data_IF_263045433351
#
_entry.id   IF_263045433351
#
_cell.length_a   1.000
_cell.length_b   1.000
_cell.length_c   1.000
_cell.angle_alpha   90.00
_cell.angle_beta   90.00
_cell.angle_gamma   90.00
#
_symmetry.space_group_name_H-M   'P 1'
#
loop_
_entity.id
_entity.type
_entity.pdbx_description
1 polymer ?
#
# COMPACT_ATOMS: atom_id res chain seq x y z
N UNK A 1 26.09 8.12 -0.85
CA UNK A 1 25.53 9.07 -1.64
C UNK A 1 24.03 9.15 -1.67
N UNK A 2 23.53 9.55 -1.20
CA UNK A 2 21.59 9.80 -1.17
C UNK A 2 21.23 10.73 -0.83
N UNK A 3 21.78 11.97 0.01
CA UNK A 3 21.16 12.59 0.79
C UNK A 3 20.18 13.74 0.14
N UNK A 4 20.50 14.23 -1.20
CA UNK A 4 19.78 15.17 -2.16
C UNK A 4 18.51 15.02 -2.41
N UNK A 5 18.15 13.98 -2.75
CA UNK A 5 16.98 13.31 -3.17
C UNK A 5 16.04 13.10 -2.39
N UNK A 6 16.04 13.43 -0.79
CA UNK A 6 15.40 13.64 0.88
C UNK A 6 14.91 14.89 0.58
N UNK A 7 15.78 16.16 -0.25
CA UNK A 7 15.16 17.22 0.45
C UNK A 7 13.50 17.64 -0.45
N UNK A 8 14.09 17.82 -1.16
CA UNK A 8 12.85 17.88 -2.70
C UNK A 8 11.78 17.26 -3.02
N UNK A 9 11.84 15.51 -2.39
CA UNK A 9 10.84 14.88 -2.17
C UNK A 9 10.16 15.16 -0.75
N UNK A 10 10.84 15.53 0.22
CA UNK A 10 10.14 15.60 1.58
C UNK A 10 9.24 16.99 1.32
N UNK A 11 9.76 18.18 0.77
CA UNK A 11 8.74 19.38 0.71
C UNK A 11 7.52 19.11 -0.42
N UNK A 12 7.49 18.19 -0.98
CA UNK A 12 6.50 17.67 -1.52
C UNK A 12 5.52 17.13 -0.67
N UNK A 13 5.93 15.60 -0.06
CA UNK A 13 5.72 15.29 1.16
C UNK A 13 4.78 16.18 2.09
N UNK A 14 5.54 17.19 2.38
CA UNK A 14 5.48 18.30 3.48
C UNK A 14 4.24 18.81 3.41
N UNK A 15 4.31 19.28 1.59
CA UNK A 15 3.01 20.38 1.35
C UNK A 15 1.98 19.67 0.43
N UNK A 16 1.97 18.49 0.57
CA UNK A 16 0.70 17.19 0.68
C UNK A 16 0.28 17.08 1.72
N UNK A 17 0.76 17.15 3.02
CA UNK A 17 -0.14 16.73 4.26
C UNK A 17 0.03 17.62 4.73
N UNK A 18 0.04 18.78 4.47
CA UNK A 18 -0.24 20.40 5.04
C UNK A 18 -1.87 20.45 5.54
N UNK A 19 -2.10 21.01 6.62
CA UNK A 19 -3.16 20.91 6.86
C UNK A 19 -4.09 19.32 6.88
N UNK A 20 -3.88 18.43 6.48
CA UNK A 20 -4.08 16.92 6.76
C UNK A 20 -5.17 16.52 5.71
N UNK A 21 -5.51 17.02 4.94
CA UNK A 21 -6.31 16.96 3.11
C UNK A 21 -6.14 15.96 2.65
N UNK A 22 -5.17 15.47 2.49
CA UNK A 22 -4.86 14.34 2.07
C UNK A 22 -3.99 13.18 2.73
N UNK A 23 -3.91 12.98 3.96
CA UNK A 23 -3.43 12.59 4.76
C UNK A 23 -3.62 10.99 4.57
N UNK A 24 -4.93 10.75 4.26
CA UNK A 24 -6.25 9.35 3.79
C UNK A 24 -5.66 8.91 3.02
N UNK A 25 -5.39 9.44 1.45
CA UNK A 25 -4.81 9.24 0.89
C UNK A 25 -3.71 8.93 0.44
N UNK A 26 -2.69 9.57 1.34
CA UNK A 26 -1.22 8.80 1.10
C UNK A 26 -1.38 7.58 1.18
N UNK A 27 -0.16 7.16 0.30
CA UNK A 27 0.12 5.91 0.86
C UNK A 27 1.73 6.11 0.33
N UNK A 28 2.35 4.93 1.14
CA UNK A 28 3.70 5.11 1.28
C UNK A 28 4.24 3.21 0.62
N UNK A 29 5.31 2.96 -0.18
CA UNK A 29 5.48 1.97 -0.53
C UNK A 29 6.60 1.44 -0.73
N UNK A 30 8.09 0.67 0.08
CA UNK A 30 9.02 0.76 -0.35
C UNK A 30 9.26 -0.55 -1.38
N UNK A 31 9.88 0.08 -2.41
CA UNK A 31 10.11 -0.68 -4.15
C UNK A 31 11.21 -1.34 -4.14
N UNK A 32 11.85 -2.17 -5.01
CA UNK A 32 13.21 -2.78 -5.13
C UNK A 32 14.11 -3.49 -4.23
N UNK A 33 12.96 -3.79 -3.21
CA UNK A 33 13.88 -4.92 -1.93
C UNK A 33 14.71 -5.89 -2.31
N UNK A 34 13.84 -6.46 -3.69
CA UNK A 34 14.65 -7.63 -3.98
C UNK A 34 16.33 -7.32 -4.02
N UNK A 35 16.75 -5.74 -4.27
CA UNK A 35 18.37 -5.61 -4.45
C UNK A 35 19.13 -5.24 -3.49
N UNK A 36 18.21 -5.85 -2.08
CA UNK A 36 19.43 -6.05 -0.63
C UNK A 36 19.21 -7.17 -0.60
N UNK A 37 20.72 -8.19 -0.75
CA UNK A 37 20.51 -9.51 -0.56
C UNK A 37 20.61 -10.11 1.21
N UNK A 38 20.80 -8.71 2.43
CA UNK A 38 21.14 -9.11 3.46
C UNK A 38 19.79 -8.45 4.56
N UNK A 39 18.49 -9.92 5.07
CA UNK A 39 17.38 -9.18 5.56
C UNK A 39 17.81 -8.44 6.54
N UNK A 40 18.85 -8.59 7.50
CA UNK A 40 18.96 -7.41 8.43
C UNK A 40 19.13 -6.50 7.96
N UNK A 41 20.16 -6.30 6.99
CA UNK A 41 20.53 -4.85 6.65
C UNK A 41 18.86 -4.01 5.61
N UNK A 42 18.07 -5.20 5.45
CA UNK A 42 16.58 -4.64 5.05
C UNK A 42 15.79 -4.10 5.52
N UNK A 43 15.67 -4.65 6.73
CA UNK A 43 14.89 -4.44 8.44
C UNK A 43 15.71 -2.92 8.60
N UNK A 44 17.19 -2.71 8.69
CA UNK A 44 17.69 -1.50 9.00
C UNK A 44 16.81 -0.17 8.07
N UNK A 45 17.02 -0.52 6.76
CA UNK A 45 16.72 0.43 5.88
C UNK A 45 15.43 0.90 5.96
N UNK A 46 14.29 -0.31 6.15
CA UNK A 46 13.02 0.06 6.46
C UNK A 46 12.59 0.79 7.87
N UNK A 47 13.54 -0.03 8.67
CA UNK A 47 13.21 1.41 10.45
C UNK A 47 13.59 2.74 9.78
N UNK A 48 14.68 2.62 9.62
CA UNK A 48 15.70 4.18 9.21
C UNK A 48 14.29 5.07 8.43
N UNK A 49 14.26 4.67 6.74
CA UNK A 49 13.45 5.32 5.76
C UNK A 49 11.82 5.51 6.78
N UNK A 50 11.06 4.59 7.37
CA UNK A 50 9.96 5.00 8.04
C UNK A 50 9.98 6.11 9.02
N UNK A 51 11.21 6.20 9.92
CA UNK A 51 11.05 7.19 10.92
C UNK A 51 11.52 8.38 10.41
N UNK A 52 12.14 8.23 9.46
CA UNK A 52 12.58 9.43 8.29
C UNK A 52 11.38 10.09 7.82
N UNK A 53 10.43 9.26 7.41
CA UNK A 53 8.98 9.99 6.90
C UNK A 53 8.02 10.24 7.93
N UNK A 54 8.09 9.89 8.63
CA UNK A 54 7.17 10.40 10.51
C UNK A 54 8.11 10.90 11.14
N UNK A 55 8.95 11.38 11.08
CA UNK A 55 9.66 12.81 11.75
C UNK A 55 8.86 13.96 10.39
N UNK A 56 8.35 13.80 9.55
CA UNK A 56 8.08 14.91 8.48
C UNK A 56 6.40 14.68 8.24
N UNK A 57 6.08 13.82 8.96
CA UNK A 57 4.15 13.67 8.71
C UNK A 57 3.63 13.98 9.94
N UNK A 58 2.40 14.38 10.11
CA UNK A 58 1.33 14.86 11.12
C UNK A 58 0.18 13.85 11.96
N UNK A 59 0.45 12.96 10.70
CA UNK A 59 -0.36 11.85 10.86
C UNK A 59 0.25 10.71 11.02
N UNK A 60 0.60 10.47 12.61
CA UNK A 60 1.82 9.63 13.12
C UNK A 60 0.90 7.97 13.06
N UNK A 61 -0.41 8.08 13.10
CA UNK A 61 -1.19 6.97 13.60
C UNK A 61 -1.52 6.09 12.47
N UNK A 62 -0.95 4.95 12.08
CA UNK A 62 -0.92 3.69 11.06
C UNK A 62 -0.02 4.08 9.68
N UNK A 63 1.14 4.79 9.91
CA UNK A 63 1.81 4.77 8.53
C UNK A 63 2.17 3.33 8.60
N UNK A 64 2.17 2.82 7.35
CA UNK A 64 2.27 0.78 7.18
C UNK A 64 2.78 1.47 5.72
N UNK A 65 4.56 0.95 5.69
CA UNK A 65 5.12 0.87 4.50
C UNK A 65 5.09 -0.61 4.08
N UNK A 66 4.44 -1.30 3.15
CA UNK A 66 4.76 -2.82 2.60
C UNK A 66 6.19 -2.39 1.43
N UNK A 67 6.61 -3.89 1.80
CA UNK A 67 7.64 -3.72 0.77
C UNK A 67 6.75 -4.77 -0.63
N UNK A 68 7.21 -4.17 -1.23
CA UNK A 68 7.15 -4.47 -3.05
C UNK A 68 7.68 -4.99 -4.09
N UNK A 69 7.71 -5.85 -4.45
CA UNK A 69 8.64 -6.18 -5.77
C UNK A 69 8.20 -7.42 -6.88
N UNK A 70 8.54 -6.96 -7.72
CA UNK A 70 8.10 -8.08 -9.07
C UNK A 70 9.18 -9.33 -8.98
N UNK A 71 8.20 -10.01 -8.86
CA UNK A 71 9.14 -11.84 -9.07
C UNK A 71 8.90 -11.80 -10.65
N UNK A 72 10.01 -12.45 -10.75
CA UNK A 72 10.24 -13.11 -12.55
C UNK A 72 9.60 -14.39 -12.44
N UNK A 73 9.23 -15.24 -11.51
CA UNK A 73 8.24 -16.48 -11.51
C UNK A 73 7.13 -16.31 -11.63
N UNK A 74 6.43 -15.59 -11.65
CA UNK A 74 4.97 -15.61 -11.32
C UNK A 74 3.90 -16.32 -12.62
N UNK A 75 3.93 -17.68 -12.58
CA UNK A 75 3.04 -18.09 -13.07
C UNK A 75 2.07 -17.74 -13.68
N UNK A 76 1.60 -16.95 -14.96
CA UNK A 76 0.10 -16.40 -15.67
C UNK A 76 -0.85 -17.27 -14.99
N UNK A 77 -0.55 -17.67 -14.39
CA UNK A 77 -2.52 -18.64 -13.25
C UNK A 77 -2.30 -18.92 -12.29
N UNK A 78 -2.37 -18.10 -11.42
CA UNK A 78 -1.82 -17.92 -10.00
C UNK A 78 -3.36 -18.39 -8.93
N UNK A 79 -4.48 -17.48 -9.93
CA UNK A 79 -5.87 -17.31 -9.44
C UNK A 79 -6.60 -18.19 -8.97
N UNK A 80 -5.50 -19.99 -9.55
CA UNK A 80 -6.84 -21.17 -9.38
C UNK A 80 -6.12 -21.71 -7.94
N UNK A 81 -5.06 -21.03 -7.25
CA UNK A 81 -4.23 -21.39 -6.25
C UNK A 81 -4.74 -20.57 -4.84
N UNK A 82 -5.62 -20.64 -4.26
CA UNK A 82 -5.50 -20.37 -3.14
C UNK A 82 -4.09 -20.63 -2.09
N UNK A 83 -3.04 -19.62 -1.89
CA UNK A 83 -1.42 -20.19 -1.18
C UNK A 83 -2.37 -21.12 -0.06
N UNK A 84 -2.36 -22.39 0.11
CA UNK A 84 -2.13 -23.56 0.92
C UNK A 84 -1.14 -23.31 1.31
N UNK A 85 -0.84 -22.53 2.74
CA UNK A 85 0.64 -22.95 3.58
C UNK A 85 1.00 -23.75 3.17
N UNK A 86 2.35 -23.22 2.55
CA UNK A 86 3.74 -24.16 2.41
C UNK A 86 4.25 -24.64 3.50
N UNK A 87 3.43 -25.42 3.83
CA UNK A 87 3.99 -26.58 4.91
C UNK A 87 5.42 -27.86 3.72
N UNK A 88 6.55 -26.77 3.49
CA UNK A 88 7.60 -27.38 3.03
C UNK A 88 8.72 -27.25 4.15
N UNK A 89 8.84 -28.36 4.63
CA UNK A 89 10.40 -28.17 5.94
C UNK A 89 11.63 -28.03 5.11
N UNK A 90 12.55 -26.70 5.74
CA UNK A 90 13.67 -26.42 5.52
C UNK A 90 14.00 -25.15 6.52
N UNK A 91 14.62 -25.61 7.26
CA UNK A 91 15.17 -24.67 8.49
C UNK A 91 15.77 -23.49 7.99
N UNK A 92 16.27 -22.34 8.67
CA UNK A 92 16.73 -21.14 8.33
C UNK A 92 16.73 -19.86 8.08
N UNK A 93 16.52 -18.68 8.48
CA UNK A 93 16.42 -17.47 7.56
C UNK A 93 15.10 -17.21 6.91
N UNK A 94 14.35 -15.61 7.83
CA UNK A 94 13.36 -15.48 7.00
C UNK A 94 13.73 -15.02 5.30
N UNK A 95 12.96 -16.17 4.58
CA UNK A 95 13.20 -16.26 3.46
C UNK A 95 12.76 -14.35 2.44
N UNK A 96 13.48 -13.76 2.10
CA UNK A 96 12.92 -12.37 1.38
C UNK A 96 11.69 -12.76 0.61
N UNK A 97 10.84 -13.66 0.48
CA UNK A 97 9.31 -14.16 -0.28
C UNK A 97 8.22 -14.23 0.51
N UNK A 98 8.36 -13.62 1.87
CA UNK A 98 7.81 -13.61 3.15
C UNK A 98 7.53 -11.88 3.48
N UNK A 99 8.85 -11.39 2.86
CA UNK A 99 9.06 -9.63 2.75
C UNK A 99 8.06 -9.10 1.65
N UNK A 100 7.38 -10.00 1.06
CA UNK A 100 6.94 -9.20 -0.17
C UNK A 100 5.32 -9.42 -0.22
N UNK A 101 4.85 -8.11 0.34
CA UNK A 101 3.68 -7.58 0.06
C UNK A 101 2.63 -7.22 -0.90
N UNK A 102 3.33 -7.60 -1.96
CA UNK A 102 2.64 -7.26 -3.23
C UNK A 102 1.17 -7.69 -3.32
N UNK A 103 0.77 -8.89 -3.32
CA UNK A 103 -0.67 -9.28 -2.96
C UNK A 103 -1.30 -9.09 -2.28
N UNK A 104 -0.80 -8.64 -1.06
CA UNK A 104 -1.68 -8.23 0.15
C UNK A 104 -2.05 -6.54 -0.60
N UNK A 105 -1.16 -6.09 -0.94
CA UNK A 105 -0.83 -4.63 -1.43
C UNK A 105 -2.34 -4.72 -2.53
N UNK A 106 -2.26 -5.88 -3.95
CA UNK A 106 -3.23 -5.72 -5.05
C UNK A 106 -4.70 -6.48 -4.54
N UNK A 107 -4.94 -7.14 -3.71
CA UNK A 107 -6.47 -7.27 -2.86
C UNK A 107 -6.85 -6.18 -2.19
N UNK A 108 -5.89 -5.09 -1.41
CA UNK A 108 -6.62 -3.99 -1.17
C UNK A 108 -6.99 -3.57 -1.94
N UNK A 109 -6.24 -2.96 -3.20
CA UNK A 109 -6.62 -2.17 -4.19
C UNK A 109 -8.22 -2.64 -4.86
N UNK A 110 -7.89 -4.04 -4.75
CA UNK A 110 -9.26 -4.86 -5.72
C UNK A 110 -10.64 -4.33 -4.66
N UNK A 111 -10.44 -4.58 -3.29
CA UNK A 111 -11.17 -4.44 -2.34
C UNK A 111 -12.14 -2.96 -2.49
N UNK A 112 -10.78 -1.95 -2.47
CA UNK A 112 -11.44 -0.04 -2.84
C UNK A 112 -11.89 -0.15 -4.08
N UNK A 113 -11.28 -0.79 -5.16
CA UNK A 113 -12.26 -0.75 -6.09
C UNK A 113 -13.62 -1.36 -6.16
N UNK A 114 -13.88 -2.39 -5.42
CA UNK A 114 -15.05 -2.72 -5.61
C UNK A 114 -16.21 -1.79 -4.21
N UNK A 115 -15.61 -1.49 -3.40
CA UNK A 115 -15.92 -0.76 -2.11
C UNK A 115 -16.63 0.44 -3.42
N UNK A 116 -15.78 1.10 -4.12
CA UNK A 116 -16.18 2.45 -4.60
C UNK A 116 -17.21 2.24 -5.88
N UNK A 117 -17.21 0.97 -6.09
CA UNK A 117 -18.30 0.44 -7.53
C UNK A 117 -19.45 0.34 -6.80
N UNK A 118 -19.58 -0.09 -5.60
CA UNK A 118 -20.58 -0.18 -4.45
C UNK A 118 -21.32 1.51 -4.20
N UNK A 119 -20.34 2.19 -3.32
CA UNK A 119 -20.63 3.36 -3.71
C UNK A 119 -21.43 4.02 -4.40
N UNK A 120 -20.98 4.31 -5.58
CA UNK A 120 -21.20 5.13 -6.95
C UNK A 120 -22.81 4.46 -7.00
N UNK A 121 -23.37 3.34 -6.97
CA UNK A 121 -24.66 2.44 -7.30
C UNK A 121 -25.61 2.78 -6.43
N UNK A 122 -25.00 2.57 -5.13
CA UNK A 122 -25.71 3.56 -4.02
C UNK A 122 -26.03 4.73 -3.84
N UNK A 123 -25.61 5.51 -4.87
CA UNK A 123 -25.19 6.98 -4.94
C UNK A 123 -26.87 7.06 -6.05
N UNK A 124 -26.05 6.38 -6.98
CA UNK A 124 -27.35 6.31 -8.01
C UNK A 124 -29.02 6.26 -7.76
N UNK A 125 -28.98 5.20 -6.61
CA UNK A 125 -30.03 4.44 -6.33
C UNK A 125 -30.59 5.98 -5.47
N UNK A 126 -30.08 6.77 -4.43
CA UNK A 126 -30.70 7.77 -3.75
C UNK A 126 -30.78 8.64 -4.62
N UNK A 127 -30.22 8.95 -5.24
CA UNK A 127 -29.97 10.13 -6.11
C UNK A 127 -32.10 10.00 -7.58
N UNK A 128 -31.94 8.59 -7.66
CA UNK A 128 -33.10 8.15 -8.76
C UNK A 128 -34.17 8.13 -7.11
N UNK A 129 -34.46 7.88 -6.40
CA UNK A 129 -35.50 8.23 -5.11
C UNK A 129 -35.23 9.71 -4.98
N UNK A 130 -34.35 10.37 -4.90
CA UNK A 130 -34.70 11.98 -4.67
C UNK A 130 -35.44 12.46 -6.01
N UNK A 131 -35.39 11.84 -7.12
CA UNK A 131 -35.78 12.51 -8.34
C UNK A 131 -37.46 12.51 -8.43
N UNK A 132 -37.48 10.95 -8.00
CA UNK A 132 -38.77 10.64 -8.07
C UNK A 132 -40.08 11.36 -6.81
N UNK A 133 -39.18 11.94 -5.78
CA UNK A 133 -39.52 12.21 -4.48
C UNK A 133 -40.01 13.67 -4.91
N UNK A 134 -39.24 14.37 -5.91
CA UNK A 134 -39.56 15.66 -6.34
C UNK A 134 -40.93 15.77 -7.20
N UNK A 135 -40.18 15.17 -8.23
CA UNK A 135 -41.79 14.70 -9.57
C UNK A 135 -42.83 14.42 -8.34
N UNK A 136 -43.05 13.86 -7.57
CA UNK A 136 -44.58 13.97 -6.95
C UNK A 136 -45.07 14.81 -6.21
N UNK A 137 -43.78 15.63 -5.90
CA UNK A 137 -44.41 17.46 -5.53
C UNK A 137 -45.43 18.08 -6.08
#
# INVERSE_FOLDING_TARGET
MFIALCSRTMQVVKALNQNGQYADKMKYYLTKADTVTDSKEMMKLMVQITQNIKANIQNQHGLEIPSIWITKSRPTNSHLMPSTSSTATSSQSPSMDSLNQIDAVCESIEKAIHQKVQDNLSQVERDCQAIRTAIRR
#
